data_IF_336608279152
#
_entry.id   IF_336608279152
#
_cell.length_a   1.000
_cell.length_b   1.000
_cell.length_c   1.000
_cell.angle_alpha   90.00
_cell.angle_beta   90.00
_cell.angle_gamma   90.00
#
_symmetry.space_group_name_H-M   'P 1'
#
loop_
_entity.id
_entity.type
_entity.pdbx_description
1 polymer ?
#
# COMPACT_ATOMS: atom_id res chain seq x y z
N UNK A 1 9.96 -7.30 5.69
CA UNK A 1 10.64 -8.45 5.31
C UNK A 1 9.76 -9.90 4.86
N UNK A 2 9.70 -10.17 3.93
CA UNK A 2 8.68 -11.55 3.31
C UNK A 2 9.86 -12.39 4.62
N UNK A 3 8.62 -13.54 5.18
CA UNK A 3 8.85 -14.08 5.77
C UNK A 3 8.68 -15.91 5.28
N UNK A 4 7.71 -15.92 4.64
CA UNK A 4 6.70 -17.40 4.22
C UNK A 4 5.84 -16.92 2.98
N UNK A 5 6.08 -17.56 1.94
CA UNK A 5 4.93 -17.12 0.62
C UNK A 5 4.06 -18.58 0.40
N UNK A 6 3.02 -17.80 -0.16
CA UNK A 6 1.83 -19.41 -0.54
C UNK A 6 2.29 -19.95 -1.88
N UNK A 7 1.68 -21.10 -2.27
CA UNK A 7 2.08 -21.59 -3.15
C UNK A 7 1.94 -21.28 -4.79
N UNK A 8 1.47 -20.19 -4.24
CA UNK A 8 0.95 -19.11 -5.75
C UNK A 8 1.40 -18.26 -6.01
N UNK A 9 2.70 -18.04 -5.21
CA UNK A 9 3.60 -16.56 -5.35
C UNK A 9 4.54 -17.16 -5.75
N UNK A 10 5.01 -15.70 -6.97
CA UNK A 10 5.98 -15.93 -7.80
C UNK A 10 6.63 -15.00 -7.93
N UNK A 11 6.80 -13.76 -7.61
CA UNK A 11 7.71 -12.73 -7.57
C UNK A 11 8.57 -12.35 -6.75
N UNK A 12 7.62 -13.20 -5.57
CA UNK A 12 8.10 -12.84 -4.07
C UNK A 12 8.83 -14.41 -3.15
N UNK A 13 9.86 -14.12 -2.34
CA UNK A 13 10.77 -14.96 -1.42
C UNK A 13 10.82 -14.78 0.11
N UNK A 14 11.01 -15.56 0.27
CA UNK A 14 11.25 -15.46 2.00
C UNK A 14 13.13 -14.59 2.32
N UNK A 15 13.00 -13.67 2.65
CA UNK A 15 14.48 -12.91 2.74
C UNK A 15 13.95 -11.53 2.33
N UNK A 16 13.24 -11.27 0.77
CA UNK A 16 12.85 -10.32 0.38
C UNK A 16 11.99 -8.89 1.02
N UNK A 17 12.92 -7.91 0.73
CA UNK A 17 11.96 -6.49 1.67
C UNK A 17 10.92 -5.81 0.46
N UNK A 18 10.29 -5.93 1.38
CA UNK A 18 8.81 -5.28 0.62
C UNK A 18 8.18 -4.38 1.59
N UNK A 19 7.73 -2.95 0.82
CA UNK A 19 6.91 -2.20 1.50
C UNK A 19 5.29 -2.71 1.06
N UNK A 20 4.11 -2.26 1.77
CA UNK A 20 2.82 -3.10 2.04
C UNK A 20 2.18 -2.25 1.22
N UNK A 21 1.34 -2.20 0.03
CA UNK A 21 -0.09 -0.97 0.09
C UNK A 21 -1.22 -1.71 0.33
N UNK A 22 -1.41 -0.54 1.12
CA UNK A 22 -3.26 -0.60 1.51
C UNK A 22 -4.30 -0.32 0.69
N UNK A 23 -4.05 -0.18 -0.69
CA UNK A 23 -4.85 -0.44 -2.05
C UNK A 23 -4.22 -0.76 -3.27
N UNK A 24 -4.48 -2.66 -2.91
CA UNK A 24 -4.35 -3.18 -4.10
C UNK A 24 -5.10 -3.09 -4.93
N UNK A 25 -4.94 -3.92 -6.19
CA UNK A 25 -5.39 -3.91 -7.50
C UNK A 25 -6.20 -5.24 -7.49
N UNK A 26 -7.15 -5.25 -8.19
CA UNK A 26 -7.48 -6.71 -8.65
C UNK A 26 -7.37 -7.03 -10.02
N UNK A 27 -6.52 -5.82 -11.27
CA UNK A 27 -5.95 -6.28 -13.04
C UNK A 27 -7.14 -6.95 -13.09
N UNK A 28 -8.65 -6.51 -13.12
CA UNK A 28 -9.89 -7.21 -14.09
C UNK A 28 -10.85 -6.41 -13.64
N UNK A 29 -11.38 -5.16 -12.68
CA UNK A 29 -12.29 -4.07 -12.80
C UNK A 29 -11.54 -3.05 -13.91
N UNK A 30 -13.13 -2.28 -14.29
CA UNK A 30 -12.72 -1.01 -15.29
C UNK A 30 -11.59 -0.44 -14.78
N UNK A 31 -11.61 0.27 -13.41
CA UNK A 31 -9.98 1.44 -13.44
C UNK A 31 -8.86 0.61 -13.46
N UNK A 32 -8.87 -0.69 -12.82
CA UNK A 32 -7.36 -1.26 -12.89
C UNK A 32 -6.97 -1.72 -14.19
N UNK A 33 -8.31 -1.45 -15.20
CA UNK A 33 -8.09 -1.71 -16.90
C UNK A 33 -7.60 -0.47 -17.38
N UNK A 34 -8.04 0.53 -16.88
CA UNK A 34 -7.98 2.43 -17.14
C UNK A 34 -6.76 2.44 -16.59
N UNK A 35 -6.09 2.04 -16.39
CA UNK A 35 -4.40 2.34 -15.31
C UNK A 35 -5.07 3.76 -13.56
N UNK A 36 -6.23 3.50 -13.19
CA UNK A 36 -6.59 4.08 -12.14
C UNK A 36 -6.94 3.36 -11.38
N UNK A 37 -5.85 2.53 -10.65
CA UNK A 37 -5.79 0.89 -9.91
C UNK A 37 -6.15 1.48 -8.41
N UNK A 38 -5.92 2.86 -7.90
CA UNK A 38 -6.11 3.14 -6.40
C UNK A 38 -7.83 3.32 -6.65
N UNK A 39 -8.40 3.12 -7.77
CA UNK A 39 -9.81 3.17 -7.56
C UNK A 39 -10.83 1.60 -7.72
N UNK A 40 -9.44 0.47 -7.77
CA UNK A 40 -10.26 -0.68 -7.47
C UNK A 40 -11.45 -0.96 -6.59
N UNK A 41 -12.67 -1.13 -7.46
CA UNK A 41 -13.93 -1.51 -6.99
C UNK A 41 -13.40 -2.60 -5.82
N UNK A 42 -13.29 -4.08 -6.42
CA UNK A 42 -13.09 -5.42 -6.03
C UNK A 42 -12.42 -5.22 -4.38
N UNK A 43 -11.35 -4.41 -4.41
CA UNK A 43 -10.30 -4.33 -2.74
C UNK A 43 -11.33 -3.65 -2.07
N UNK A 44 -12.41 -2.42 -2.03
CA UNK A 44 -13.06 -1.65 -1.69
C UNK A 44 -14.06 -2.48 -0.75
N UNK A 45 -15.10 -3.57 -1.65
CA UNK A 45 -16.10 -4.34 -0.76
C UNK A 45 -15.56 -4.91 0.16
N UNK A 46 -13.94 -5.60 0.00
CA UNK A 46 -13.32 -6.58 1.37
C UNK A 46 -12.65 -5.81 2.62
N UNK A 47 -12.32 -4.42 1.63
CA UNK A 47 -10.99 -4.10 2.96
C UNK A 47 -11.59 -3.11 3.63
N UNK A 48 -12.95 -2.60 3.10
CA UNK A 48 -14.00 -1.89 3.96
C UNK A 48 -14.47 -2.35 5.02
N UNK A 49 -14.80 -3.45 4.77
CA UNK A 49 -15.46 -4.87 5.90
C UNK A 49 -14.15 -5.24 6.92
N UNK A 50 -12.70 -4.94 6.54
CA UNK A 50 -11.71 -5.55 7.33
C UNK A 50 -11.29 -6.70 6.77
N UNK A 51 -11.70 -6.98 5.71
CA UNK A 51 -11.36 -8.81 5.24
C UNK A 51 -10.25 -8.37 3.81
N UNK A 52 -9.51 -9.67 3.78
CA UNK A 52 -8.55 -9.95 2.61
C UNK A 52 -9.27 -10.04 1.58
N UNK A 53 -9.19 -10.22 0.03
CA UNK A 53 -9.65 -10.12 -1.16
C UNK A 53 -11.18 -10.87 -1.14
N UNK A 54 -10.38 -12.62 -0.51
CA UNK A 54 -11.03 -13.42 -0.11
C UNK A 54 -12.31 -13.38 0.43
N UNK A 55 -12.84 -12.61 1.01
CA UNK A 55 -13.79 -12.20 2.13
C UNK A 55 -13.38 -12.88 3.76
N UNK A 56 -12.10 -13.41 3.89
CA UNK A 56 -11.57 -13.89 4.96
C UNK A 56 -11.17 -12.98 5.68
N UNK A 57 -10.83 -13.50 7.26
CA UNK A 57 -9.47 -13.06 8.16
C UNK A 57 -8.54 -13.75 8.28
N UNK A 58 -7.29 -13.08 7.99
CA UNK A 58 -6.46 -14.56 8.76
C UNK A 58 -5.99 -13.89 10.43
N UNK A 59 -6.46 -13.48 10.94
CA UNK A 59 -6.36 -13.21 12.43
C UNK A 59 -7.82 -13.72 12.79
N UNK A 60 -7.51 -14.00 14.51
CA UNK A 60 -8.24 -14.42 15.36
C UNK A 60 -7.82 -14.33 16.63
N UNK A 61 -9.59 -14.24 17.59
CA UNK A 61 -8.63 -14.61 18.96
C UNK A 61 -9.81 -15.58 19.48
N UNK A 62 -9.18 -16.28 20.45
CA UNK A 62 -10.23 -17.36 21.12
C UNK A 62 -10.88 -18.24 19.72
N UNK A 63 -10.81 -18.36 18.81
CA UNK A 63 -11.78 -18.97 17.78
C UNK A 63 -12.42 -17.90 16.33
N UNK A 64 -12.54 -16.38 17.36
CA UNK A 64 -13.16 -15.80 16.63
C UNK A 64 -12.52 -14.56 15.67
N UNK A 65 -12.80 -14.20 14.35
CA UNK A 65 -11.68 -13.52 13.65
C UNK A 65 -11.63 -12.19 13.91
N UNK A 66 -10.58 -11.56 13.47
CA UNK A 66 -10.04 -10.31 14.27
C UNK A 66 -10.40 -9.61 12.81
N UNK A 67 -10.88 -8.35 12.39
CA UNK A 67 -10.98 -7.71 10.80
C UNK A 67 -9.58 -7.11 11.16
N UNK A 68 -8.78 -7.13 9.43
CA UNK A 68 -8.02 -6.21 9.33
C UNK A 68 -7.67 -4.78 8.93
N UNK A 69 -6.99 -4.63 9.66
CA UNK A 69 -6.81 -2.81 9.86
C UNK A 69 -6.78 -2.62 8.16
N UNK A 70 -7.33 -1.84 7.37
CA UNK A 70 -6.66 -1.04 6.57
C UNK A 70 -6.17 -1.78 5.10
N UNK A 71 -6.79 -3.62 5.16
CA UNK A 71 -6.22 -4.55 4.35
C UNK A 71 -5.09 -4.97 4.53
N UNK A 72 -4.10 -4.33 5.08
CA UNK A 72 -2.39 -4.47 5.15
C UNK A 72 -2.16 -5.04 6.79
N UNK A 73 -2.88 -4.91 8.25
CA UNK A 73 -2.65 -4.53 9.24
C UNK A 73 -0.75 -4.43 9.74
N UNK A 74 -0.35 -3.86 9.65
CA UNK A 74 0.96 -3.66 9.67
C UNK A 74 1.13 -3.03 11.04
N UNK A 75 0.56 -3.08 12.11
CA UNK A 75 0.78 -2.47 13.45
C UNK A 75 1.00 -3.99 14.45
N UNK A 76 1.44 -5.07 13.93
CA UNK A 76 1.50 -6.25 14.17
C UNK A 76 2.98 -6.95 13.48
N UNK A 77 3.59 -7.95 14.87
CA UNK A 77 4.62 -8.26 14.24
C UNK A 77 4.65 -9.54 12.70
N UNK A 78 3.50 -9.58 12.80
CA UNK A 78 3.56 -10.35 11.46
C UNK A 78 1.81 -10.59 10.90
N UNK A 79 1.83 -10.16 9.59
CA UNK A 79 0.92 -9.84 8.41
C UNK A 79 0.61 -10.62 7.45
N UNK A 80 -0.46 -11.33 6.55
CA UNK A 80 -0.86 -11.84 5.65
C UNK A 80 -1.25 -11.08 4.42
N UNK A 81 -0.50 -10.57 3.59
CA UNK A 81 -0.92 -9.92 2.42
C UNK A 81 -0.82 -10.44 1.40
N UNK A 82 -2.06 -10.16 -0.09
CA UNK A 82 -1.76 -10.63 -1.20
C UNK A 82 -0.41 -9.81 -1.92
N UNK A 83 0.17 -10.92 -3.00
CA UNK A 83 1.46 -10.78 -3.47
C UNK A 83 0.98 -9.23 -3.95
N UNK A 84 0.47 -9.03 -4.73
CA UNK A 84 0.07 -7.55 -5.49
C UNK A 84 -0.10 -6.78 -4.95
N UNK A 85 -0.58 -7.03 -3.60
CA UNK A 85 -0.59 -5.45 -2.41
C UNK A 85 1.06 -4.92 -2.11
N UNK A 86 2.49 -5.91 -2.61
CA UNK A 86 3.87 -6.03 -2.13
C UNK A 86 4.90 -4.65 -3.40
N UNK A 87 5.26 -3.95 -2.88
CA UNK A 87 5.93 -3.64 -3.87
C UNK A 87 7.84 -4.01 -2.83
N UNK A 88 8.24 -4.84 -4.19
CA UNK A 88 9.93 -5.24 -3.75
C UNK A 88 10.55 -4.03 -3.69
N UNK A 89 11.63 -3.69 -2.85
CA UNK A 89 12.62 -3.26 -2.78
C UNK A 89 13.94 -3.64 -2.51
N UNK A 90 14.69 -2.76 -2.79
CA UNK A 90 16.17 -3.05 -2.17
C UNK A 90 16.58 -4.13 -1.15
N UNK A 91 17.58 -4.60 -0.75
CA UNK A 91 17.76 -5.50 0.62
C UNK A 91 18.69 -4.44 1.40
N UNK A 92 19.08 -3.39 0.97
CA UNK A 92 19.79 -2.35 1.50
C UNK A 92 19.58 -1.14 1.74
N UNK A 93 17.85 -1.26 1.49
CA UNK A 93 17.04 0.23 2.05
C UNK A 93 16.76 -0.08 3.60
N UNK A 94 17.07 0.98 4.14
CA UNK A 94 16.98 1.02 5.80
C UNK A 94 15.18 1.38 5.88
N UNK A 95 14.72 0.39 6.93
CA UNK A 95 13.08 0.43 6.94
C UNK A 95 12.70 1.49 7.55
N UNK A 96 13.59 1.98 8.60
CA UNK A 96 13.33 3.46 9.17
C UNK A 96 12.86 4.74 7.82
N UNK A 97 13.55 4.18 7.10
CA UNK A 97 13.13 5.54 5.43
C UNK A 97 12.05 5.26 4.82
N UNK A 98 12.22 3.84 4.38
CA UNK A 98 10.96 3.22 3.39
C UNK A 98 10.11 2.84 4.27
N UNK A 99 9.39 3.16 5.10
CA UNK A 99 7.90 2.62 5.61
C UNK A 99 7.55 3.78 5.36
N UNK A 100 7.63 5.19 5.10
CA UNK A 100 7.22 6.04 4.77
C UNK A 100 6.73 6.06 2.73
N UNK A 101 7.29 5.12 2.04
CA UNK A 101 6.70 5.28 0.58
C UNK A 101 5.72 5.15 0.41
N UNK A 102 4.92 3.85 1.32
CA UNK A 102 3.69 3.65 1.27
C UNK A 102 2.15 4.12 0.97
N UNK A 103 2.79 5.33 2.10
CA UNK A 103 1.48 6.55 2.04
C UNK A 103 2.14 8.01 1.80
N UNK A 104 2.60 8.74 2.61
CA UNK A 104 3.13 10.08 2.92
C UNK A 104 3.98 10.59 1.73
N UNK A 105 5.11 9.55 1.08
CA UNK A 105 5.38 10.20 0.17
C UNK A 105 5.05 9.69 -1.21
N UNK A 106 4.07 8.99 -1.80
CA UNK A 106 3.25 8.64 -2.44
C UNK A 106 1.99 10.02 -2.99
N UNK A 107 1.47 9.79 -1.64
CA UNK A 107 0.50 11.21 -1.36
C UNK A 107 1.36 12.46 -1.36
N UNK A 108 2.14 12.84 -0.76
CA UNK A 108 2.62 14.06 -1.48
C UNK A 108 3.45 13.94 -2.90
N UNK A 109 3.95 13.60 -3.52
CA UNK A 109 4.71 13.58 -4.70
C UNK A 109 2.52 13.53 -5.74
N UNK A 110 2.41 12.46 -5.35
CA UNK A 110 0.92 12.17 -6.42
C UNK A 110 0.15 13.60 -6.40
N UNK A 111 -0.13 14.54 -5.22
CA UNK A 111 -0.76 15.53 -5.24
C UNK A 111 -0.52 16.72 -5.86
N UNK A 112 1.45 16.43 -6.43
CA UNK A 112 1.97 17.52 -7.02
C UNK A 112 2.01 17.29 -8.82
N UNK A 113 2.09 15.61 -8.92
CA UNK A 113 2.27 15.28 -10.56
C UNK A 113 0.56 15.05 -10.82
N UNK A 114 -0.02 14.59 -10.00
CA UNK A 114 -1.32 13.98 -10.72
C UNK A 114 -2.38 15.01 -10.19
N UNK A 115 -2.60 15.61 -9.16
CA UNK A 115 -4.04 16.46 -8.97
C UNK A 115 -3.74 18.06 -9.24
N UNK A 116 -3.07 18.61 -8.65
CA UNK A 116 -2.27 20.06 -8.65
C UNK A 116 -1.68 20.24 -10.39
N UNK A 117 -0.89 19.00 -10.85
CA UNK A 117 -0.74 19.54 -12.02
C UNK A 117 0.91 20.72 -12.08
N UNK A 118 1.30 20.28 -11.04
CA UNK A 118 2.41 21.55 -11.11
C UNK A 118 3.41 21.76 -12.24
N UNK A 119 3.33 22.77 -12.89
CA UNK A 119 4.50 22.88 -13.79
C UNK A 119 5.90 23.29 -13.62
N UNK A 120 6.29 23.29 -14.85
CA UNK A 120 8.06 23.74 -14.32
C UNK A 120 8.07 25.18 -14.80
N UNK A 121 8.87 25.10 -13.44
CA UNK A 121 8.70 26.98 -12.91
C UNK A 121 7.68 27.90 -12.40
N UNK A 122 6.92 26.68 -12.22
CA UNK A 122 5.32 27.60 -11.13
C UNK A 122 5.66 28.16 -9.91
N UNK A 123 5.42 28.93 -9.58
CA UNK A 123 5.36 29.20 -7.73
C UNK A 123 4.32 28.69 -6.82
N UNK A 124 4.70 27.74 -5.76
CA UNK A 124 3.84 27.22 -4.96
C UNK A 124 3.99 27.87 -3.80
N UNK A 125 2.67 27.28 -2.52
CA UNK A 125 2.67 28.01 -1.30
C UNK A 125 2.43 26.64 -0.81
N UNK A 126 3.26 25.93 0.32
CA UNK A 126 2.71 24.54 0.81
C UNK A 126 2.19 25.04 2.26
N UNK A 127 1.50 25.03 2.93
CA UNK A 127 1.04 25.16 4.37
C UNK A 127 1.10 23.61 4.77
N UNK A 128 1.96 23.68 6.12
CA UNK A 128 1.72 22.65 7.20
C UNK A 128 3.42 21.71 6.15
N UNK A 129 4.11 21.48 7.32
CA UNK A 129 5.87 20.96 6.75
C UNK A 129 5.42 19.42 7.50
N UNK A 130 4.19 18.38 7.42
CA UNK A 130 4.58 17.43 8.14
C UNK A 130 4.83 16.41 6.88
N UNK A 131 4.85 14.91 7.14
CA UNK A 131 5.51 14.21 6.08
C UNK A 131 4.95 14.51 4.55
N UNK A 132 3.55 14.25 4.78
CA UNK A 132 2.59 14.79 3.02
C UNK A 132 3.65 16.17 2.97
N UNK A 133 3.50 17.39 3.34
CA UNK A 133 3.93 18.58 2.81
C UNK A 133 5.79 18.92 2.73
N UNK A 134 6.33 18.28 3.33
CA UNK A 134 7.59 17.79 2.76
C UNK A 134 8.01 17.39 1.21
N UNK A 135 6.98 16.19 1.26
CA UNK A 135 7.37 15.50 -0.26
C UNK A 135 6.69 16.41 -1.33
N UNK A 136 5.61 17.13 -0.53
CA UNK A 136 4.82 18.02 -1.69
C UNK A 136 6.18 18.91 -2.34
N UNK A 137 7.18 19.41 -1.19
CA UNK A 137 7.84 20.48 -1.63
C UNK A 137 9.41 20.07 -2.48
N UNK A 138 9.72 18.50 -2.73
CA UNK A 138 10.52 17.84 -2.77
C UNK A 138 9.94 17.68 -4.48
#
# INVERSE_FOLDING_TARGET
MVVEVGAGVTGLKPGDHVIPLYTPECRQCEYCLNPKTNLCQSVRETQGQGMMPDGTSRFSRGGRPIRHSVGCSTFANHTVLPEIALAKVRKDAPFDKICYIGCGVTTGIGAVINTAKVEIGARCVVFGLGGIGLNVIQ
#
